data_IF_480779983629
#
_entry.id   IF_480779983629
#
_cell.length_a   1.000
_cell.length_b   1.000
_cell.length_c   1.000
_cell.angle_alpha   90.00
_cell.angle_beta   90.00
_cell.angle_gamma   90.00
#
_symmetry.space_group_name_H-M   'P 1'
#
loop_
_entity.id
_entity.type
_entity.pdbx_description
1 polymer ?
#
# COMPACT_ATOMS: atom_id res chain seq x y z
N UNK A 1 -4.57 2.07 5.60
CA UNK A 1 -5.78 0.96 5.28
C UNK A 1 -5.27 0.05 5.91
N UNK A 2 -6.31 -0.02 6.86
CA UNK A 2 -6.42 -1.16 7.97
C UNK A 2 -7.32 -2.10 8.04
N UNK A 3 -6.98 -3.42 8.29
CA UNK A 3 -7.80 -4.24 8.27
C UNK A 3 -8.46 -4.64 9.42
N UNK A 4 -9.82 -4.48 10.05
CA UNK A 4 -11.10 -4.69 10.54
C UNK A 4 -10.11 -5.18 11.86
N UNK A 5 -10.25 -4.79 13.21
CA UNK A 5 -9.93 -5.31 14.50
C UNK A 5 -8.29 -5.68 14.38
N UNK A 6 -7.60 -4.97 13.94
CA UNK A 6 -6.13 -5.36 13.12
C UNK A 6 -5.44 -6.64 13.01
N UNK A 7 -6.46 -7.43 12.93
CA UNK A 7 -5.70 -8.78 12.32
C UNK A 7 -4.78 -8.95 11.66
N UNK A 8 -3.68 -9.63 11.99
CA UNK A 8 -2.38 -9.82 11.17
C UNK A 8 -2.44 -10.68 10.32
N UNK A 9 -3.44 -10.26 9.02
CA UNK A 9 -3.19 -11.26 8.44
C UNK A 9 -2.58 -10.95 6.49
N UNK A 10 -2.03 -9.89 6.34
CA UNK A 10 -1.47 -9.49 5.20
C UNK A 10 0.14 -9.43 4.88
N UNK A 11 0.77 -9.29 5.94
CA UNK A 11 2.30 -9.96 5.61
C UNK A 11 2.74 -11.50 5.71
N UNK A 12 2.00 -11.94 4.38
CA UNK A 12 2.35 -12.98 4.16
C UNK A 12 2.32 -13.27 2.85
N UNK A 13 3.20 -14.35 2.18
CA UNK A 13 4.01 -14.26 0.54
C UNK A 13 2.38 -14.35 -0.33
N UNK A 14 1.59 -14.88 -0.24
CA UNK A 14 -0.31 -15.16 -0.30
C UNK A 14 -0.86 -13.90 -0.91
N UNK A 15 -0.99 -13.04 0.50
CA UNK A 15 -1.19 -12.21 0.09
C UNK A 15 -0.68 -11.11 -0.34
N UNK A 16 0.23 -10.98 -0.37
CA UNK A 16 1.60 -9.93 -1.11
C UNK A 16 1.24 -9.70 -2.45
N UNK A 17 1.17 -11.16 -3.11
CA UNK A 17 1.39 -11.93 -4.10
C UNK A 17 -0.47 -11.47 -5.13
N UNK A 18 -1.22 -11.15 -4.35
CA UNK A 18 -2.20 -10.68 -4.57
C UNK A 18 -2.47 -9.65 -4.53
N UNK A 19 -1.94 -8.68 -3.67
CA UNK A 19 -1.47 -6.95 -3.57
C UNK A 19 -0.75 -6.84 -5.08
N UNK A 20 -0.06 -7.57 -5.41
CA UNK A 20 0.69 -6.93 -6.52
C UNK A 20 0.10 -6.89 -7.63
N UNK A 21 -0.64 -7.82 -8.07
CA UNK A 21 -1.67 -8.34 -9.17
C UNK A 21 -2.92 -7.58 -9.14
N UNK A 22 -3.43 -6.82 -7.49
CA UNK A 22 -3.96 -5.67 -7.28
C UNK A 22 -4.02 -4.70 -7.80
N UNK A 23 -2.52 -4.19 -7.34
CA UNK A 23 -2.07 -3.22 -7.92
C UNK A 23 -1.99 -2.41 -9.34
N UNK A 24 -1.86 -3.52 -10.37
CA UNK A 24 -1.30 -3.74 -11.54
C UNK A 24 -2.88 -3.15 -12.07
N UNK A 25 -3.78 -3.94 -11.39
CA UNK A 25 -5.33 -3.23 -12.17
C UNK A 25 -6.18 -2.73 -11.84
N UNK A 26 -5.35 -2.10 -10.98
CA UNK A 26 -5.70 -0.64 -10.64
C UNK A 26 -5.40 0.79 -11.69
N UNK A 27 -5.93 0.51 -13.05
CA UNK A 27 -5.42 1.59 -13.69
C UNK A 27 -5.75 3.02 -13.72
N UNK A 28 -6.58 3.68 -13.26
CA UNK A 28 -6.65 4.98 -12.66
C UNK A 28 -5.83 5.77 -12.23
N UNK A 29 -4.70 4.82 -11.41
CA UNK A 29 -3.90 4.73 -10.30
C UNK A 29 -2.69 4.50 -10.59
N UNK A 30 -1.39 5.40 -10.22
CA UNK A 30 -0.08 5.30 -10.18
C UNK A 30 0.26 4.64 -8.32
N UNK A 31 0.65 3.34 -8.62
CA UNK A 31 0.93 3.34 -7.27
C UNK A 31 2.75 3.82 -7.27
N UNK A 32 3.35 4.39 -6.44
CA UNK A 32 4.30 4.91 -5.95
C UNK A 32 5.26 3.91 -5.23
N UNK A 33 4.55 3.87 -3.86
CA UNK A 33 5.20 2.77 -2.88
C UNK A 33 4.03 1.90 -2.46
N UNK A 34 4.39 1.46 -1.47
CA UNK A 34 3.50 0.41 -0.55
C UNK A 34 4.58 0.21 0.62
N UNK A 35 3.85 0.07 1.99
CA UNK A 35 4.90 -1.42 2.89
C UNK A 35 3.47 -1.38 3.60
N UNK A 36 3.59 -2.94 3.44
CA UNK A 36 2.20 -4.04 4.00
C UNK A 36 2.90 -4.40 5.47
N UNK A 37 2.15 -3.77 6.53
CA UNK A 37 2.42 -4.03 7.71
C UNK A 37 1.42 -5.75 7.88
N UNK A 38 1.54 -6.33 9.22
CA UNK A 38 0.74 -7.62 9.50
C UNK A 38 -0.62 -6.66 9.09
N UNK A 39 -1.52 -5.80 9.56
CA UNK A 39 -2.74 -5.60 10.16
C UNK A 39 -3.06 -4.61 9.50
N UNK A 40 -2.19 -3.59 8.61
CA UNK A 40 -3.01 -2.76 7.69
C UNK A 40 -1.33 -2.02 6.58
N UNK A 41 -2.01 -1.09 5.19
CA UNK A 41 -0.76 -0.91 4.47
C UNK A 41 -0.91 0.40 4.49
N UNK A 42 0.92 0.83 4.55
CA UNK A 42 0.69 2.49 3.85
C UNK A 42 0.88 2.13 2.13
N UNK A 43 -0.04 3.42 1.71
CA UNK A 43 0.16 3.41 -0.04
C UNK A 43 0.77 5.24 0.12
N UNK A 44 1.40 5.00 -1.26
CA UNK A 44 1.94 6.39 -1.69
C UNK A 44 1.52 5.94 -3.19
N UNK A 45 0.25 7.11 -3.54
CA UNK A 45 -0.38 6.79 -4.85
C UNK A 45 -0.51 8.06 -5.29
N UNK A 46 -0.81 7.93 -6.74
CA UNK A 46 -1.43 9.54 -7.28
C UNK A 46 -2.61 8.71 -8.04
N UNK A 47 -3.62 9.64 -8.77
CA UNK A 47 -4.08 9.80 -9.81
C UNK A 47 -3.41 9.76 -10.99
N UNK A 48 -3.62 9.35 -12.38
CA UNK A 48 -2.82 9.17 -13.43
C UNK A 48 -3.10 10.28 -14.38
N UNK A 49 -4.95 10.80 -14.26
CA UNK A 49 -5.85 11.60 -15.40
C UNK A 49 -6.41 12.49 -14.92
N UNK A 50 -6.68 12.13 -13.93
CA UNK A 50 -8.35 12.57 -13.01
C UNK A 50 -7.73 13.15 -11.61
N UNK A 51 -7.37 14.55 -11.63
CA UNK A 51 -6.94 15.11 -10.04
C UNK A 51 -8.44 14.95 -9.25
N UNK A 52 -9.81 14.75 -9.74
CA UNK A 52 -10.83 15.09 -9.10
C UNK A 52 -10.88 13.25 -8.15
N UNK A 53 -10.07 12.53 -8.34
CA UNK A 53 -10.33 11.59 -7.74
C UNK A 53 -9.35 11.45 -6.03
N UNK A 54 -10.11 11.00 -5.35
CA UNK A 54 -10.10 10.98 -3.83
C UNK A 54 -9.18 9.95 -3.36
N UNK A 55 -8.39 9.48 -2.69
CA UNK A 55 -7.69 8.26 -2.17
C UNK A 55 -8.40 8.13 -1.36
N UNK A 56 -9.94 8.12 -0.73
CA UNK A 56 -11.16 7.07 -1.04
C UNK A 56 -11.63 6.41 -2.22
N UNK A 57 -11.42 6.83 -2.92
CA UNK A 57 -11.88 5.76 -4.64
C UNK A 57 -10.68 4.78 -4.68
N UNK A 58 -9.17 5.26 -4.49
CA UNK A 58 -8.14 4.40 -4.34
C UNK A 58 -8.66 3.32 -3.41
N UNK A 59 -8.85 3.42 -2.12
CA UNK A 59 -9.10 2.79 -1.05
C UNK A 59 -10.07 1.65 -1.61
N UNK A 60 -11.09 2.45 -2.00
CA UNK A 60 -12.19 1.26 -2.28
C UNK A 60 -12.40 0.47 -3.52
N UNK A 61 -11.45 0.77 -4.55
CA UNK A 61 -11.17 0.17 -5.63
C UNK A 61 -9.87 -1.00 -5.38
N UNK A 62 -8.71 -0.69 -4.61
CA UNK A 62 -7.64 -2.00 -3.69
C UNK A 62 -8.85 -2.63 -2.87
N UNK A 63 -9.35 -2.40 -2.16
CA UNK A 63 -10.25 -3.58 -1.28
C UNK A 63 -10.86 -4.60 -2.18
N UNK A 64 -11.56 -4.19 -2.78
CA UNK A 64 -12.65 -4.64 -3.89
C UNK A 64 -12.26 -5.49 -4.53
N UNK A 65 -11.04 -5.28 -5.61
CA UNK A 65 -9.75 -5.51 -6.43
C UNK A 65 -9.15 -6.92 -5.51
N UNK A 66 -8.48 -6.29 -4.73
CA UNK A 66 -7.97 -7.34 -3.82
C UNK A 66 -8.84 -8.54 -2.89
N UNK A 67 -9.93 -8.47 -2.72
CA UNK A 67 -10.77 -8.99 -1.96
C UNK A 67 -11.36 -10.21 -3.29
N UNK A 68 -11.69 -9.65 -4.41
CA UNK A 68 -11.90 -10.37 -5.98
C UNK A 68 -10.52 -11.26 -5.75
N UNK A 69 -9.46 -11.20 -5.80
CA UNK A 69 -7.96 -11.88 -6.30
C UNK A 69 -7.71 -12.65 -5.08
N UNK A 70 -8.04 -12.62 -4.04
CA UNK A 70 -7.91 -13.61 -3.01
C UNK A 70 -9.26 -14.37 -2.55
N UNK A 71 -10.34 -14.41 -3.51
CA UNK A 71 -11.34 -15.08 -2.95
C UNK A 71 -12.03 -14.86 -1.50
N UNK A 72 -12.70 -15.66 -0.98
CA UNK A 72 -13.34 -15.45 0.87
C UNK A 72 -12.22 -15.58 1.66
N UNK A 73 -12.13 -14.09 2.33
CA UNK A 73 -12.04 -14.43 3.25
C UNK A 73 -12.26 -13.99 4.74
N UNK A 74 -11.84 -14.84 5.88
CA UNK A 74 -12.18 -14.73 7.17
C UNK A 74 -12.12 -13.71 7.74
N UNK A 75 -11.41 -12.42 6.94
CA UNK A 75 -11.71 -11.31 7.53
C UNK A 75 -11.89 -9.76 6.75
N UNK A 76 -11.62 -8.86 6.85
CA UNK A 76 -12.36 -7.75 6.61
C UNK A 76 -11.89 -6.25 6.90
N UNK A 77 -11.99 -5.43 5.77
CA UNK A 77 -11.26 -4.35 6.26
C UNK A 77 -11.89 -3.24 7.00
N UNK A 78 -11.05 -2.31 7.83
CA UNK A 78 -11.97 -1.49 8.36
C UNK A 78 -12.49 -0.15 7.08
N UNK A 79 -13.75 0.21 8.16
CA UNK A 79 -14.02 1.38 6.96
C UNK A 79 -13.36 2.33 6.81
N UNK A 80 -13.07 3.10 5.53
CA UNK A 80 -12.25 3.60 5.17
C UNK A 80 -11.45 4.05 5.03
N UNK A 81 -10.50 4.93 4.90
CA UNK A 81 -8.90 5.34 4.97
C UNK A 81 -8.34 6.41 5.91
N UNK A 82 -7.55 5.84 6.40
CA UNK A 82 -6.77 7.45 6.33
C UNK A 82 -6.13 7.80 5.49
N UNK A 83 -6.43 9.52 4.60
CA UNK A 83 -5.54 9.61 3.77
C UNK A 83 -4.63 11.47 4.03
N UNK A 84 -3.62 11.46 3.80
CA UNK A 84 -2.80 12.52 3.55
C UNK A 84 -2.75 13.17 2.57
N UNK A 85 -3.29 13.80 1.25
CA UNK A 85 -2.57 14.52 0.96
C UNK A 85 -1.53 15.33 0.69
N UNK A 86 -0.15 14.68 -0.27
CA UNK A 86 1.00 14.81 -0.29
C UNK A 86 0.97 16.39 -0.58
N UNK A 87 1.55 17.75 -0.53
CA UNK A 87 1.90 18.82 -1.43
C UNK A 87 3.28 18.99 -2.03
N UNK A 88 3.08 19.88 -2.84
CA UNK A 88 4.72 19.93 -4.03
C UNK A 88 6.07 19.93 -3.12
N UNK A 89 5.91 20.97 -2.08
CA UNK A 89 7.19 21.51 -1.77
C UNK A 89 7.45 19.80 -0.28
N UNK A 90 6.24 19.01 -0.30
CA UNK A 90 6.57 18.03 1.02
C UNK A 90 7.59 16.51 -0.25
N UNK A 91 8.95 15.88 1.17
CA UNK A 91 9.44 15.68 0.13
C UNK A 91 9.33 13.96 0.15
N UNK A 92 8.46 13.43 -1.30
CA UNK A 92 8.12 12.29 -1.17
C UNK A 92 8.91 11.09 -0.36
N UNK A 93 10.38 11.31 -0.60
CA UNK A 93 11.35 10.10 -0.50
C UNK A 93 11.62 10.25 0.99
N UNK A 94 11.42 11.74 1.70
CA UNK A 94 11.30 11.37 3.30
C UNK A 94 10.26 11.08 3.63
N UNK A 95 9.00 11.06 3.52
CA UNK A 95 7.80 10.19 3.87
C UNK A 95 7.82 8.62 3.13
N UNK A 96 8.59 8.67 2.29
CA UNK A 96 8.89 7.06 1.77
C UNK A 96 9.74 6.42 2.90
N UNK A 97 11.11 6.73 3.18
CA UNK A 97 11.96 6.66 3.81
C UNK A 97 11.49 6.03 5.31
N UNK A 98 10.19 7.18 5.87
CA UNK A 98 9.73 7.09 7.16
C UNK A 98 8.58 5.87 7.31
N UNK A 99 7.75 5.41 6.19
CA UNK A 99 7.76 4.41 6.18
C UNK A 99 7.96 3.07 5.77
N UNK A 100 9.05 3.39 4.94
CA UNK A 100 9.97 1.74 4.82
C UNK A 100 10.57 1.64 6.37
N UNK A 101 11.01 2.54 7.33
CA UNK A 101 10.90 2.28 8.77
C UNK A 101 9.89 1.87 10.09
N UNK A 102 8.81 1.44 9.21
CA UNK A 102 7.75 0.76 10.36
C UNK A 102 7.84 -0.52 11.00
N UNK A 103 8.38 -0.95 9.78
CA UNK A 103 8.65 -3.05 10.05
C UNK A 103 10.12 -2.90 11.05
N UNK A 104 10.56 -1.94 11.23
CA UNK A 104 11.54 -1.44 12.22
C UNK A 104 11.37 -1.00 13.36
N UNK A 105 10.13 -0.04 13.62
CA UNK A 105 9.92 0.66 14.37
C UNK A 105 8.96 -0.43 15.05
N UNK A 106 8.47 -1.43 14.47
CA UNK A 106 7.56 -2.11 15.37
C UNK A 106 7.74 -3.59 15.82
N UNK A 107 9.48 -3.55 15.58
CA UNK A 107 10.37 -4.80 16.34
C UNK A 107 10.12 -6.18 14.85
N UNK A 108 9.42 -5.88 14.01
CA UNK A 108 9.42 -7.22 12.83
C UNK A 108 10.77 -7.44 12.16
N UNK A 109 11.37 -6.76 12.09
CA UNK A 109 12.60 -6.92 11.32
C UNK A 109 13.75 -5.50 12.21
N UNK A 110 14.85 -5.97 12.21
CA UNK A 110 16.10 -5.06 12.65
C UNK A 110 16.47 -4.04 12.00
N UNK A 111 16.33 -4.58 10.68
CA UNK A 111 16.88 -3.61 9.27
C UNK A 111 15.75 -3.40 8.55
N UNK A 112 15.15 -1.95 7.60
CA UNK A 112 14.46 -1.95 7.17
C UNK A 112 14.51 -2.59 5.75
N UNK A 113 15.21 -2.93 5.13
CA UNK A 113 15.33 -3.78 3.93
C UNK A 113 15.60 -5.32 4.28
N UNK A 114 15.44 -5.86 5.32
CA UNK A 114 14.67 -7.43 5.97
C UNK A 114 13.77 -7.52 6.26
N UNK A 115 12.36 -6.75 5.47
CA UNK A 115 11.21 -6.99 5.57
C UNK A 115 10.63 -7.12 3.71
N UNK A 116 10.44 -8.14 4.02
CA UNK A 116 9.73 -8.71 2.23
C UNK A 116 9.13 -7.78 1.38
N UNK A 117 7.91 -7.38 2.03
CA UNK A 117 6.34 -6.70 1.89
C UNK A 117 6.36 -5.21 1.40
N UNK A 118 7.17 -5.46 0.61
CA UNK A 118 7.67 -3.41 0.48
C UNK A 118 7.19 -3.52 -1.29
N UNK A 119 6.74 -2.31 -1.69
CA UNK A 119 6.48 -1.85 -3.31
C UNK A 119 7.27 -0.48 -3.34
N UNK A 120 8.18 -0.53 -3.93
CA UNK A 120 8.85 0.11 -4.12
C UNK A 120 9.10 1.05 -5.56
N UNK A 121 8.35 1.43 -5.78
CA UNK A 121 8.07 1.76 -7.82
C UNK A 121 9.05 3.66 -7.78
N UNK A 122 9.43 4.03 -6.29
CA UNK A 122 9.92 5.25 -6.34
C UNK A 122 11.61 5.26 -6.90
N UNK A 123 11.64 4.08 -6.43
CA UNK A 123 13.31 3.61 -6.46
C UNK A 123 13.92 2.55 -7.76
N UNK A 124 12.65 2.18 -8.37
CA UNK A 124 12.27 1.20 -9.65
C UNK A 124 12.86 2.00 -10.84
N UNK A 125 14.23 1.70 -11.27
CA UNK A 125 14.88 2.69 -12.42
C UNK A 125 14.17 1.94 -13.51
N UNK A 126 13.28 1.25 -13.52
CA UNK A 126 12.70 0.57 -14.61
C UNK A 126 11.33 1.70 -14.83
N UNK A 127 10.74 2.11 -14.54
CA UNK A 127 10.15 2.64 -14.66
C UNK A 127 9.78 3.63 -15.56
N UNK A 128 10.83 4.34 -16.45
CA UNK A 128 11.28 5.23 -17.46
C UNK A 128 11.71 4.35 -18.54
N UNK A 129 10.84 3.09 -18.78
CA UNK A 129 10.84 2.53 -20.29
C UNK A 129 9.85 2.28 -20.86
#
# INVERSE_FOLDING_TARGET
MCVKDRRSVLANARVFEAIKTTVDQLRRWRVLAGVIMPDHAHWIVSPIEDRGLSVGDFSTGFKRVLRKTLGTQKWEWQGGCFDRLLRSDENLHSKWIYAQDNPVRHGFVQRAQDWPYYLDFINDERANL
#
